data_IF_265947058716
#
_entry.id   IF_265947058716
#
_cell.length_a   1.000
_cell.length_b   1.000
_cell.length_c   1.000
_cell.angle_alpha   90.00
_cell.angle_beta   90.00
_cell.angle_gamma   90.00
#
_symmetry.space_group_name_H-M   'P 1'
#
loop_
_entity.id
_entity.type
_entity.pdbx_description
1 polymer ?
#
# COMPACT_ATOMS: atom_id res chain seq x y z
N UNK A 1 19.31 -33.86 -14.52
CA UNK A 1 19.13 -32.67 -13.63
C UNK A 1 17.99 -32.80 -13.15
N UNK A 2 17.78 -32.34 -11.79
CA UNK A 2 16.60 -32.48 -10.81
C UNK A 2 15.68 -31.18 -11.43
N UNK A 3 14.74 -30.77 -11.24
CA UNK A 3 13.82 -29.96 -11.54
C UNK A 3 13.73 -29.11 -9.80
N UNK A 4 14.32 -27.94 -9.82
CA UNK A 4 14.27 -26.71 -8.28
C UNK A 4 12.74 -26.93 -8.18
N UNK A 5 12.79 -26.96 -6.92
CA UNK A 5 11.76 -26.68 -6.35
C UNK A 5 12.09 -25.48 -4.88
N UNK A 6 11.55 -24.26 -4.59
CA UNK A 6 11.39 -23.71 -3.99
C UNK A 6 11.02 -24.16 -2.85
N UNK A 7 11.27 -24.43 -1.47
CA UNK A 7 10.71 -24.82 -0.34
C UNK A 7 9.61 -24.09 0.67
N UNK A 8 10.18 -23.26 0.02
CA UNK A 8 9.06 -21.65 1.10
C UNK A 8 8.43 -21.39 0.05
N UNK A 9 7.70 -21.83 -1.20
CA UNK A 9 7.22 -21.53 -2.07
C UNK A 9 5.43 -21.28 -1.21
N UNK A 10 4.99 -22.71 -0.50
CA UNK A 10 3.69 -22.12 0.12
C UNK A 10 3.63 -20.66 1.10
N UNK A 11 4.56 -20.59 1.43
CA UNK A 11 4.97 -19.16 2.32
C UNK A 11 5.07 -17.62 1.37
N UNK A 12 5.36 -18.01 0.22
CA UNK A 12 5.35 -17.17 -0.81
C UNK A 12 3.93 -16.60 -1.16
N UNK A 13 2.97 -18.24 -1.54
CA UNK A 13 1.65 -17.40 -1.77
C UNK A 13 1.13 -16.84 -0.87
N UNK A 14 1.12 -17.18 0.56
CA UNK A 14 0.34 -16.85 1.55
C UNK A 14 0.71 -15.58 1.58
N UNK A 15 2.12 -14.88 1.90
CA UNK A 15 2.85 -13.75 2.00
C UNK A 15 2.56 -12.93 0.88
N UNK A 16 2.17 -13.35 -0.43
CA UNK A 16 2.05 -12.56 -1.48
C UNK A 16 0.07 -12.13 -1.39
N UNK A 17 -0.89 -12.95 -1.49
CA UNK A 17 -1.89 -12.56 -0.76
C UNK A 17 -2.16 -11.76 0.58
N UNK A 18 -1.30 -11.87 1.24
CA UNK A 18 -1.44 -11.23 2.58
C UNK A 18 -1.13 -9.60 2.35
N UNK A 19 -0.16 -9.30 1.01
CA UNK A 19 0.37 -8.13 0.86
C UNK A 19 -1.08 -7.08 -0.38
N UNK A 20 -1.44 -8.28 -1.06
CA UNK A 20 -2.50 -7.70 -1.85
C UNK A 20 -4.01 -7.27 -1.01
N UNK A 21 -4.23 -7.80 -0.13
CA UNK A 21 -5.43 -7.43 0.81
C UNK A 21 -4.77 -6.43 1.43
N UNK A 22 -3.48 -6.41 2.32
CA UNK A 22 -3.11 -4.78 2.29
C UNK A 22 -2.83 -3.81 1.67
N UNK A 23 -2.87 -4.29 0.42
CA UNK A 23 -2.67 -2.98 -0.35
C UNK A 23 -3.89 -2.65 -1.35
N UNK A 24 -5.31 -3.65 -1.06
CA UNK A 24 -6.90 -2.96 -1.41
C UNK A 24 -7.17 -2.47 0.24
N UNK A 25 -6.86 -3.11 1.58
CA UNK A 25 -6.81 -2.00 2.32
C UNK A 25 -7.25 -0.65 2.70
N UNK A 26 -5.63 -0.52 1.98
CA UNK A 26 -5.05 0.51 1.92
C UNK A 26 -5.51 1.64 0.72
N UNK A 27 -5.47 0.87 -0.44
CA UNK A 27 -6.66 2.00 -1.35
C UNK A 27 -8.05 2.31 -1.00
N UNK A 28 -8.79 1.16 -0.63
CA UNK A 28 -10.07 1.69 0.87
C UNK A 28 -9.87 2.83 1.52
N UNK A 29 -8.81 2.77 2.30
CA UNK A 29 -8.40 3.95 3.16
C UNK A 29 -8.47 5.56 2.73
N UNK A 30 -7.64 5.03 1.85
CA UNK A 30 -6.80 6.74 0.73
C UNK A 30 -8.61 7.12 0.02
N UNK A 31 -9.74 6.51 -0.39
CA UNK A 31 -10.62 7.02 -1.04
C UNK A 31 -11.83 7.60 0.17
N UNK A 32 -12.12 6.50 1.59
CA UNK A 32 -12.38 7.39 2.37
C UNK A 32 -11.73 8.50 3.08
N UNK A 33 -10.57 8.89 2.76
CA UNK A 33 -9.56 9.61 3.39
C UNK A 33 -9.94 11.31 2.65
N UNK A 34 -10.00 10.76 0.63
CA UNK A 34 -10.08 11.86 -0.30
C UNK A 34 -11.37 12.37 -0.08
N UNK A 35 -12.63 11.19 0.39
CA UNK A 35 -14.20 11.50 0.39
C UNK A 35 -14.42 12.78 1.77
N UNK A 36 -13.74 12.16 2.93
CA UNK A 36 -13.54 13.11 4.20
C UNK A 36 -13.11 14.47 3.98
N UNK A 37 -12.24 14.79 2.84
CA UNK A 37 -11.51 15.78 2.37
C UNK A 37 -12.17 16.68 1.76
N UNK A 38 -13.16 16.00 0.52
CA UNK A 38 -13.77 16.84 -0.20
C UNK A 38 -15.28 17.33 0.67
N UNK A 39 -15.47 16.60 1.43
CA UNK A 39 -16.85 16.82 2.57
C UNK A 39 -16.14 18.47 3.37
N UNK A 40 -15.17 18.27 3.78
CA UNK A 40 -14.57 19.34 4.49
C UNK A 40 -14.81 20.40 4.02
N UNK A 41 -14.06 20.45 1.90
CA UNK A 41 -14.08 21.16 1.20
C UNK A 41 -15.22 22.12 1.06
N UNK A 42 -16.16 21.56 0.72
CA UNK A 42 -17.49 21.69 0.49
C UNK A 42 -18.12 22.38 1.97
N UNK A 43 -18.50 22.14 3.01
CA UNK A 43 -18.21 22.33 4.47
C UNK A 43 -17.90 23.93 4.44
N UNK A 44 -16.13 24.24 4.13
CA UNK A 44 -16.06 25.22 4.29
C UNK A 44 -16.58 26.71 3.64
N UNK A 45 -16.77 26.06 2.40
CA UNK A 45 -17.36 26.92 1.34
C UNK A 45 -18.50 27.19 1.55
N UNK A 46 -19.22 26.56 2.15
CA UNK A 46 -20.83 26.93 2.89
C UNK A 46 -20.53 27.97 3.93
N UNK A 47 -19.42 27.65 4.74
CA UNK A 47 -19.97 28.62 6.01
C UNK A 47 -18.92 29.74 5.57
N UNK A 48 -18.17 30.31 4.63
CA UNK A 48 -17.53 31.29 3.93
C UNK A 48 -18.79 31.79 3.07
N UNK A 49 -19.25 30.93 2.47
CA UNK A 49 -20.66 31.85 1.64
C UNK A 49 -21.72 32.81 2.76
N UNK A 50 -21.85 31.63 3.97
CA UNK A 50 -22.67 32.01 5.10
C UNK A 50 -22.38 33.28 5.99
N UNK A 51 -20.84 33.16 5.50
CA UNK A 51 -20.20 34.12 6.64
C UNK A 51 -20.31 35.64 5.90
N UNK A 52 -20.07 35.31 4.31
CA UNK A 52 -19.98 36.66 3.45
C UNK A 52 -21.54 37.53 3.28
N UNK A 53 -22.89 36.46 3.67
CA UNK A 53 -23.68 37.17 3.29
C UNK A 53 -24.53 37.65 4.79
N UNK A 54 -23.86 37.48 6.06
CA UNK A 54 -24.26 37.64 7.67
C UNK A 54 -23.42 39.37 7.51
N UNK A 55 -22.31 39.33 6.94
CA UNK A 55 -21.40 40.56 7.12
C UNK A 55 -21.91 41.37 6.23
N UNK A 56 -21.95 41.13 5.28
CA UNK A 56 -22.30 42.48 3.68
C UNK A 56 -23.30 42.90 3.85
N UNK A 57 -24.67 42.86 4.70
CA UNK A 57 -25.40 43.84 4.77
C UNK A 57 -25.62 44.61 6.43
N UNK A 58 -24.52 44.84 6.77
CA UNK A 58 -24.05 45.92 7.81
C UNK A 58 -24.43 47.19 8.23
N UNK A 59 -24.92 47.72 6.70
CA UNK A 59 -25.64 48.42 6.70
C UNK A 59 -27.27 48.85 6.26
N UNK A 60 -27.66 47.62 6.20
CA UNK A 60 -29.60 47.50 6.03
C UNK A 60 -30.03 47.37 7.31
N UNK A 61 -31.55 47.50 7.18
CA UNK A 61 -32.63 47.51 8.16
C UNK A 61 -32.93 46.09 8.50
N UNK A 62 -32.48 45.75 9.36
CA UNK A 62 -32.80 44.34 9.79
C UNK A 62 -33.77 44.16 10.81
N UNK A 63 -34.39 43.37 10.05
CA UNK A 63 -35.30 42.38 11.20
C UNK A 63 -34.49 41.46 11.83
N UNK A 64 -35.17 41.55 13.24
CA UNK A 64 -33.94 40.89 14.58
C UNK A 64 -34.25 39.19 14.03
N UNK A 65 -35.42 39.11 13.63
CA UNK A 65 -35.94 37.73 13.50
C UNK A 65 -34.70 36.77 12.51
N UNK A 66 -34.85 37.63 11.36
CA UNK A 66 -33.81 36.87 10.30
C UNK A 66 -32.65 36.94 10.54
N UNK A 67 -32.01 38.12 10.82
CA UNK A 67 -30.51 38.06 11.96
C UNK A 67 -30.53 36.81 12.73
N UNK A 68 -31.21 36.13 13.20
CA UNK A 68 -31.33 35.50 14.23
C UNK A 68 -31.15 34.13 13.79
N UNK A 69 -31.73 34.26 12.59
CA UNK A 69 -32.57 32.50 11.94
C UNK A 69 -30.96 32.58 11.07
N UNK A 70 -30.34 33.43 10.58
CA UNK A 70 -29.19 32.90 9.82
C UNK A 70 -28.04 32.70 10.52
N UNK A 71 -27.61 33.61 11.41
CA UNK A 71 -26.71 33.39 12.71
C UNK A 71 -26.87 31.67 13.33
N UNK A 72 -28.25 31.38 13.85
CA UNK A 72 -28.27 29.81 13.68
C UNK A 72 -27.83 29.15 12.90
N UNK A 73 -28.02 29.42 11.19
CA UNK A 73 -27.65 28.55 10.53
C UNK A 73 -26.44 28.10 10.14
N UNK A 74 -25.34 29.58 10.67
CA UNK A 74 -24.26 29.62 10.46
C UNK A 74 -23.17 29.07 11.66
N UNK A 75 -23.95 29.40 13.16
CA UNK A 75 -23.33 28.50 13.68
C UNK A 75 -23.82 27.00 13.65
N UNK A 76 -24.61 26.26 12.87
CA UNK A 76 -24.93 24.99 12.60
C UNK A 76 -23.79 24.32 11.36
N UNK A 77 -23.21 25.30 10.96
CA UNK A 77 -22.56 24.96 9.31
C UNK A 77 -20.83 24.95 10.38
N UNK A 78 -21.05 25.79 11.04
CA UNK A 78 -19.16 25.85 12.06
C UNK A 78 -19.22 24.58 12.76
N UNK A 79 -20.84 24.09 13.18
CA UNK A 79 -20.73 23.30 13.85
C UNK A 79 -19.92 21.84 12.95
N UNK A 80 -20.69 21.78 12.17
CA UNK A 80 -20.64 20.74 10.45
C UNK A 80 -18.93 21.14 10.25
N UNK A 81 -18.67 22.08 10.36
CA UNK A 81 -17.10 21.90 9.81
C UNK A 81 -16.30 21.45 10.98
N UNK A 82 -16.03 21.62 12.41
CA UNK A 82 -15.82 21.10 13.21
C UNK A 82 -15.58 19.69 13.11
N UNK A 83 -17.27 18.89 12.93
CA UNK A 83 -17.35 17.13 12.98
C UNK A 83 -16.57 16.86 11.45
N UNK A 84 -16.32 17.68 10.83
CA UNK A 84 -16.24 17.32 9.00
C UNK A 84 -14.39 17.02 9.74
N UNK A 85 -13.77 17.82 10.22
CA UNK A 85 -12.52 18.40 9.60
C UNK A 85 -12.03 16.80 11.39
N UNK A 86 -12.84 16.34 12.32
CA UNK A 86 -12.77 15.22 13.35
C UNK A 86 -12.31 14.37 11.84
N UNK A 87 -13.76 13.85 11.18
CA UNK A 87 -13.81 12.80 10.46
C UNK A 87 -12.43 12.85 9.32
N UNK A 88 -12.28 14.33 8.64
CA UNK A 88 -10.81 14.22 8.18
C UNK A 88 -9.64 13.28 9.02
N UNK A 89 -9.47 14.16 10.24
CA UNK A 89 -8.16 13.65 11.30
C UNK A 89 -8.29 11.84 11.31
N UNK A 90 -9.77 11.51 11.74
CA UNK A 90 -9.85 10.00 11.77
C UNK A 90 -9.73 9.54 10.17
N UNK A 91 -9.64 9.56 9.55
CA UNK A 91 -9.81 8.68 8.27
C UNK A 91 -8.22 8.73 8.22
N UNK A 92 -7.13 9.85 8.13
CA UNK A 92 -6.37 10.11 8.16
C UNK A 92 -5.37 9.20 9.00
N UNK A 93 -5.87 8.52 9.98
CA UNK A 93 -5.31 8.05 10.92
C UNK A 93 -5.54 6.55 10.86
N UNK A 94 -6.58 6.33 9.83
CA UNK A 94 -6.94 5.04 9.08
C UNK A 94 -5.83 4.70 8.38
N UNK A 95 -5.99 5.38 7.50
CA UNK A 95 -4.99 5.75 6.24
C UNK A 95 -3.74 5.16 6.49
N UNK A 96 -2.94 5.95 7.34
CA UNK A 96 -1.79 6.07 7.86
C UNK A 96 -1.03 4.11 8.30
N UNK A 97 -2.35 3.97 9.67
CA UNK A 97 -2.25 2.68 10.02
C UNK A 97 -2.94 1.40 9.04
N UNK A 98 -3.04 1.57 7.68
CA UNK A 98 -3.21 1.02 6.95
C UNK A 98 -2.15 1.16 5.75
N UNK A 99 -1.53 2.12 5.56
CA UNK A 99 -0.20 2.05 4.60
C UNK A 99 0.96 1.49 4.90
N UNK A 100 0.97 1.65 6.84
CA UNK A 100 2.13 0.92 7.62
C UNK A 100 2.11 -1.00 7.63
N UNK A 101 0.96 -1.47 7.61
CA UNK A 101 0.31 -2.67 7.09
C UNK A 101 0.81 -3.12 5.85
N UNK A 102 0.46 -2.14 4.94
CA UNK A 102 0.85 -2.36 3.71
C UNK A 102 2.30 -2.44 3.43
N UNK A 103 3.04 -1.98 3.68
CA UNK A 103 4.50 -1.54 3.52
C UNK A 103 5.52 -2.96 4.41
N UNK A 104 4.77 -3.36 5.43
CA UNK A 104 5.28 -3.95 6.46
C UNK A 104 5.13 -5.89 5.52
N UNK A 105 3.90 -5.78 5.08
CA UNK A 105 3.40 -6.85 4.05
C UNK A 105 4.17 -6.95 2.90
N UNK A 106 4.62 -5.83 2.33
CA UNK A 106 5.58 -5.79 1.26
C UNK A 106 6.64 -5.89 1.16
N UNK A 107 7.57 -5.77 3.13
CA UNK A 107 8.63 -6.08 3.32
C UNK A 107 8.82 -7.11 3.25
N UNK A 108 7.55 -8.16 3.95
CA UNK A 108 8.15 -9.32 3.96
C UNK A 108 8.16 -10.04 2.43
N UNK A 109 7.05 -9.92 1.95
CA UNK A 109 7.19 -10.56 0.41
C UNK A 109 8.29 -10.40 -0.55
N UNK A 110 9.03 -9.11 -0.06
CA UNK A 110 10.04 -9.06 -0.88
C UNK A 110 11.64 -9.62 -0.39
N UNK A 111 11.39 -10.33 1.52
CA UNK A 111 12.50 -11.25 1.70
C UNK A 111 11.86 -12.63 1.55
N UNK A 112 11.03 -12.82 1.39
CA UNK A 112 10.66 -14.18 0.61
C UNK A 112 11.56 -14.47 -0.69
N UNK A 113 11.00 -13.37 -1.86
CA UNK A 113 11.52 -13.62 -2.90
C UNK A 113 13.34 -13.44 -3.36
N UNK A 114 13.65 -12.89 -2.19
CA UNK A 114 15.30 -12.88 -2.40
C UNK A 114 15.82 -13.82 -1.56
N UNK A 115 14.96 -14.54 -0.42
CA UNK A 115 15.50 -16.52 -0.43
C UNK A 115 15.59 -17.34 -1.72
N UNK A 116 14.26 -16.88 -2.32
CA UNK A 116 14.07 -17.89 -3.84
C UNK A 116 15.16 -17.22 -4.31
N UNK A 117 15.42 -15.99 -4.92
CA UNK A 117 16.61 -15.51 -6.04
C UNK A 117 18.15 -16.40 -5.52
N UNK A 118 18.09 -16.42 -4.33
CA UNK A 118 19.30 -17.06 -3.77
C UNK A 118 19.53 -18.57 -3.89
N UNK A 119 18.42 -18.95 -3.41
CA UNK A 119 17.87 -20.57 -3.78
C UNK A 119 18.19 -20.82 -5.29
N UNK A 120 17.73 -20.12 -5.95
CA UNK A 120 17.75 -20.57 -7.52
C UNK A 120 19.42 -20.54 -7.40
N UNK A 121 19.53 -19.10 -7.75
CA UNK A 121 21.21 -19.28 -7.81
C UNK A 121 22.28 -20.36 -7.10
N UNK A 122 21.96 -20.75 -6.08
CA UNK A 122 22.32 -22.11 -5.28
C UNK A 122 22.38 -23.34 -6.05
N UNK A 123 21.07 -23.51 -6.79
CA UNK A 123 20.98 -24.30 -6.86
C UNK A 123 21.42 -24.54 -8.76
N UNK A 124 21.28 -23.08 -9.64
CA UNK A 124 22.03 -23.52 -10.71
C UNK A 124 23.18 -23.61 -10.58
N UNK A 125 24.08 -22.80 -9.30
CA UNK A 125 26.11 -23.25 -9.48
C UNK A 125 25.79 -24.88 -9.39
N UNK A 126 25.03 -25.48 -8.19
CA UNK A 126 25.42 -26.74 -7.88
C UNK A 126 25.04 -27.76 -9.33
N UNK A 127 24.14 -27.35 -10.22
CA UNK A 127 24.30 -27.96 -11.51
C UNK A 127 25.15 -27.95 -12.72
N UNK A 128 25.72 -26.68 -12.54
CA UNK A 128 27.27 -26.70 -13.17
C UNK A 128 28.39 -27.68 -12.55
N UNK A 129 28.31 -27.14 -11.45
CA UNK A 129 28.99 -28.36 -10.86
C UNK A 129 29.26 -29.47 -11.34
N UNK A 130 28.03 -30.23 -11.19
CA UNK A 130 27.79 -31.68 -11.49
C UNK A 130 27.46 -31.72 -13.01
N UNK A 131 27.22 -30.93 -13.91
CA UNK A 131 27.82 -31.17 -15.21
C UNK A 131 29.27 -31.27 -15.61
N UNK A 132 29.90 -30.37 -14.80
CA UNK A 132 31.34 -30.15 -15.08
C UNK A 132 32.08 -31.51 -14.80
N UNK A 133 31.78 -31.99 -13.57
CA UNK A 133 31.89 -33.54 -13.31
C UNK A 133 32.11 -34.64 -14.06
N UNK A 134 30.76 -34.53 -14.56
CA UNK A 134 30.17 -35.44 -14.95
C UNK A 134 31.09 -35.38 -17.06
N UNK A 135 31.42 -34.05 -17.75
CA UNK A 135 32.45 -33.84 -18.72
C UNK A 135 33.71 -34.61 -18.30
N UNK A 136 34.37 -34.06 -16.95
CA UNK A 136 35.86 -34.39 -16.68
C UNK A 136 35.68 -36.20 -15.97
N UNK A 137 34.88 -36.70 -15.54
CA UNK A 137 34.35 -38.35 -15.63
C UNK A 137 34.38 -38.89 -16.64
N UNK A 138 33.87 -38.33 -18.13
CA UNK A 138 33.78 -38.80 -19.45
C UNK A 138 34.81 -38.66 -19.99
N UNK A 139 36.34 -37.23 -19.70
CA UNK A 139 37.68 -37.31 -20.56
C UNK A 139 38.38 -38.38 -19.87
N UNK A 140 38.05 -38.44 -18.36
CA UNK A 140 39.15 -39.77 -17.92
C UNK A 140 38.64 -40.65 -18.80
N UNK A 141 37.81 -41.33 -18.90
CA UNK A 141 37.04 -42.86 -19.10
C UNK A 141 38.29 -42.33 -20.30
N UNK A 142 38.36 -41.45 -21.39
CA UNK A 142 38.79 -41.62 -22.92
C UNK A 142 40.47 -41.86 -22.71
N UNK A 143 40.70 -40.65 -21.65
CA UNK A 143 42.73 -40.90 -21.81
C UNK A 143 42.91 -42.45 -21.57
N UNK A 144 41.95 -42.62 -20.00
CA UNK A 144 42.72 -44.50 -19.66
C UNK A 144 42.45 -45.37 -20.76
N UNK A 145 41.32 -44.91 -21.24
CA UNK A 145 41.47 -46.78 -22.95
C UNK A 145 42.54 -45.78 -23.82
N UNK A 146 43.18 -44.69 -23.94
CA UNK A 146 43.72 -44.52 -25.11
C UNK A 146 45.15 -45.11 -24.54
N UNK A 147 45.70 -45.51 -23.23
CA UNK A 147 47.19 -45.33 -22.79
C UNK A 147 47.09 -46.86 -22.84
N UNK A 148 45.58 -47.72 -22.49
CA UNK A 148 45.96 -49.52 -22.33
C UNK A 148 45.90 -50.03 -24.02
N UNK A 149 45.97 -49.16 -24.92
CA UNK A 149 45.78 -49.56 -26.96
C UNK A 149 47.46 -49.15 -27.41
N UNK A 150 48.22 -48.64 -26.32
CA UNK A 150 49.77 -48.17 -27.41
C UNK A 150 51.05 -49.26 -26.33
#
# INVERSE_FOLDING_TARGET
MKRFRFPLRPVAVIRAHKELRAREAFAASVHVYVQAEEVLAATRTRVAELAQTLFADRGGTYLAADAASLFRAYRGECEEEVQAERKVIEARDVMQKRRAEYLDASRQLKVVNKLEEKARAVHRAAALVEDQNAMDDFAGFRSVRRTLFT
#
